data_IF_428215217759
#
_entry.id   IF_428215217759
#
_cell.length_a   1.000
_cell.length_b   1.000
_cell.length_c   1.000
_cell.angle_alpha   90.00
_cell.angle_beta   90.00
_cell.angle_gamma   90.00
#
_symmetry.space_group_name_H-M   'P 1'
#
loop_
_entity.id
_entity.type
_entity.pdbx_description
1 polymer ?
#
# COMPACT_ATOMS: atom_id res chain seq x y z
N UNK A 1 13.91 14.65 3.91
CA UNK A 1 13.63 13.89 2.83
C UNK A 1 13.95 13.83 1.45
N UNK A 2 14.07 14.87 0.64
CA UNK A 2 15.15 15.16 -0.47
C UNK A 2 16.60 14.82 -0.40
N UNK A 3 16.98 15.40 0.78
CA UNK A 3 18.51 15.21 1.10
C UNK A 3 19.05 14.17 1.49
N UNK A 4 18.31 13.32 1.97
CA UNK A 4 18.57 12.06 2.40
C UNK A 4 18.29 11.10 1.37
N UNK A 5 17.35 11.55 0.32
CA UNK A 5 17.27 10.44 -1.01
C UNK A 5 18.24 10.84 -1.95
N UNK A 6 18.71 12.04 -2.12
CA UNK A 6 20.51 12.27 -2.62
C UNK A 6 21.14 11.76 -1.87
N UNK A 7 21.58 11.98 -0.85
CA UNK A 7 22.63 11.50 -0.04
C UNK A 7 22.79 9.81 -0.11
N UNK A 8 21.81 9.44 -0.78
CA UNK A 8 21.99 7.34 -1.18
C UNK A 8 22.23 7.72 -2.35
N UNK A 9 22.66 8.38 -2.97
CA UNK A 9 23.25 8.32 -4.80
C UNK A 9 22.45 7.15 -5.50
N UNK A 10 21.32 6.86 -5.51
CA UNK A 10 20.71 6.32 -6.01
C UNK A 10 20.41 7.04 -7.69
N UNK A 11 19.71 7.66 -7.66
CA UNK A 11 19.69 8.49 -8.73
C UNK A 11 20.89 9.15 -9.76
N UNK A 12 20.73 8.88 -11.03
CA UNK A 12 21.51 9.98 -11.54
C UNK A 12 21.04 11.52 -11.71
N UNK A 13 19.94 11.47 -11.57
CA UNK A 13 19.65 12.79 -11.36
C UNK A 13 19.15 13.75 -10.22
N UNK A 14 19.04 15.08 -10.57
CA UNK A 14 18.88 15.62 -9.09
C UNK A 14 17.20 15.84 -9.24
N UNK A 15 16.53 15.19 -8.27
CA UNK A 15 15.00 15.70 -7.93
C UNK A 15 15.37 17.02 -7.40
N UNK A 16 13.84 17.68 -8.26
CA UNK A 16 13.58 18.90 -7.40
C UNK A 16 12.37 18.69 -6.05
N UNK A 17 12.36 19.60 -5.39
CA UNK A 17 11.54 19.30 -4.22
C UNK A 17 10.33 18.66 -4.11
N UNK A 18 9.70 19.32 -5.49
CA UNK A 18 8.12 19.55 -5.63
C UNK A 18 7.95 17.80 -6.00
N UNK A 19 9.12 17.58 -6.97
CA UNK A 19 9.29 15.87 -7.00
C UNK A 19 9.37 15.34 -6.03
N UNK A 20 10.40 15.46 -5.15
CA UNK A 20 10.39 14.81 -3.33
C UNK A 20 9.11 14.76 -3.02
N UNK A 21 8.14 15.81 -3.14
CA UNK A 21 7.47 15.85 -2.06
C UNK A 21 5.52 15.23 -2.71
N UNK A 22 5.70 14.83 -4.07
CA UNK A 22 4.69 14.21 -4.86
C UNK A 22 4.94 13.12 -4.75
N UNK A 23 6.52 12.51 -4.78
CA UNK A 23 6.94 11.05 -4.57
C UNK A 23 6.51 10.51 -2.93
N UNK A 24 6.30 11.45 -1.69
CA UNK A 24 6.06 11.59 -0.57
C UNK A 24 4.41 11.27 -0.55
N UNK A 25 3.87 11.73 -1.08
CA UNK A 25 2.19 11.65 -1.37
C UNK A 25 1.88 10.37 -1.65
N UNK A 26 2.96 9.97 -2.62
CA UNK A 26 2.35 8.10 -2.56
C UNK A 26 2.30 7.21 -1.46
N UNK A 27 3.70 7.49 -0.57
CA UNK A 27 3.01 6.78 0.41
C UNK A 27 2.24 7.23 1.22
N UNK A 28 1.60 8.57 1.34
CA UNK A 28 0.72 8.79 2.31
C UNK A 28 -0.84 8.19 1.49
N UNK A 29 -1.23 8.17 0.40
CA UNK A 29 -2.32 7.16 -0.44
C UNK A 29 -2.06 5.92 -0.02
N UNK A 30 -0.21 5.48 0.11
CA UNK A 30 -0.75 3.75 0.47
C UNK A 30 -1.17 3.69 2.02
N UNK A 31 -0.78 4.57 2.88
CA UNK A 31 -1.54 4.34 4.67
C UNK A 31 0.18 3.99 5.00
N UNK A 32 0.75 4.03 4.49
CA UNK A 32 2.21 4.16 5.33
C UNK A 32 2.77 5.41 6.24
N UNK A 33 2.42 6.56 5.72
CA UNK A 33 3.07 7.92 6.45
C UNK A 33 1.74 8.46 6.61
N UNK A 34 1.60 9.62 7.86
CA UNK A 34 0.55 10.31 7.83
C UNK A 34 0.82 11.55 7.94
N UNK A 35 -0.08 12.63 7.45
CA UNK A 35 0.72 14.14 7.43
C UNK A 35 0.32 14.63 8.95
N UNK A 36 1.44 14.98 9.53
CA UNK A 36 1.14 15.81 10.92
C UNK A 36 1.54 17.32 10.63
N UNK A 37 0.77 17.76 11.68
CA UNK A 37 0.56 19.67 11.65
C UNK A 37 2.00 19.83 12.14
N UNK A 38 2.68 20.59 11.47
CA UNK A 38 4.15 21.26 11.13
C UNK A 38 4.67 21.42 12.97
N UNK A 39 3.39 22.39 13.82
CA UNK A 39 3.55 22.77 14.93
C UNK A 39 3.52 21.45 16.23
N UNK A 40 3.33 20.32 15.78
CA UNK A 40 3.38 19.01 16.54
C UNK A 40 4.73 18.25 16.22
N UNK A 41 5.90 18.83 15.21
CA UNK A 41 7.27 18.43 15.08
C UNK A 41 8.02 19.60 14.94
N UNK A 42 7.62 20.65 15.74
CA UNK A 42 9.07 21.45 16.24
C UNK A 42 9.21 22.12 14.76
N UNK A 43 8.37 22.12 13.24
CA UNK A 43 8.65 22.46 12.40
C UNK A 43 8.17 24.55 12.03
N UNK A 44 8.70 24.75 11.58
CA UNK A 44 8.11 26.28 11.29
C UNK A 44 6.80 26.02 10.20
N UNK A 45 5.58 27.40 10.62
CA UNK A 45 4.53 27.65 9.56
C UNK A 45 5.12 27.47 8.51
N UNK A 46 4.00 26.78 7.63
CA UNK A 46 4.10 26.46 6.08
C UNK A 46 5.08 25.02 6.01
N UNK A 47 5.38 24.46 6.84
CA UNK A 47 6.00 23.17 6.16
C UNK A 47 5.22 22.10 6.39
N UNK A 48 5.71 20.88 5.28
CA UNK A 48 4.90 20.00 5.70
C UNK A 48 5.58 18.88 6.06
N UNK A 49 5.19 18.31 7.73
CA UNK A 49 5.51 17.13 8.42
C UNK A 49 4.88 15.91 7.83
N UNK A 50 5.77 15.26 7.83
CA UNK A 50 5.35 13.47 7.70
C UNK A 50 5.70 12.72 8.19
N UNK A 51 5.03 11.66 9.24
CA UNK A 51 5.67 10.50 10.10
C UNK A 51 5.23 9.16 9.79
N UNK A 52 5.82 7.82 9.97
CA UNK A 52 5.07 6.88 10.10
C UNK A 52 4.10 6.56 10.30
N UNK A 53 2.88 6.12 9.53
CA UNK A 53 1.56 5.26 10.26
C UNK A 53 1.65 4.57 11.50
N UNK A 54 1.11 4.82 12.25
CA UNK A 54 1.23 3.60 13.49
C UNK A 54 0.47 2.52 12.60
N UNK A 55 1.31 1.30 12.14
CA UNK A 55 0.83 0.13 11.08
C UNK A 55 0.02 -0.73 12.19
N UNK A 56 -1.00 -0.49 12.34
CA UNK A 56 -2.02 -1.76 12.58
C UNK A 56 -1.67 -2.58 11.66
N UNK A 57 -0.98 -3.16 11.75
CA UNK A 57 -0.77 -4.19 11.10
C UNK A 57 -1.69 -4.66 10.59
N UNK A 58 -2.14 -4.53 8.99
CA UNK A 58 -2.82 -5.05 7.80
C UNK A 58 -3.24 -6.30 8.06
N UNK A 59 -3.78 -6.73 9.33
CA UNK A 59 -4.51 -8.09 9.76
C UNK A 59 -5.47 -7.73 8.46
N UNK A 60 -4.91 -8.86 7.19
CA UNK A 60 -5.45 -9.29 6.70
C UNK A 60 -6.95 -9.70 7.23
N UNK A 61 -7.71 -9.15 6.94
CA UNK A 61 -8.99 -9.46 7.10
C UNK A 61 -9.48 -10.99 6.74
N UNK A 62 -9.76 -11.85 7.47
CA UNK A 62 -10.00 -13.02 6.84
C UNK A 62 -10.69 -13.36 5.73
N UNK A 63 -11.73 -12.30 5.10
CA UNK A 63 -12.25 -12.13 3.68
C UNK A 63 -11.33 -11.52 2.92
N UNK A 64 -10.08 -10.97 2.64
CA UNK A 64 -9.59 -10.45 1.91
C UNK A 64 -8.22 -11.99 1.59
N UNK A 65 -8.23 -12.89 2.42
CA UNK A 65 -7.78 -14.17 2.11
C UNK A 65 -8.20 -15.14 1.03
N UNK A 66 -9.52 -14.99 1.22
CA UNK A 66 -10.16 -15.85 -0.08
C UNK A 66 -10.76 -15.16 -0.66
N UNK A 67 -10.48 -16.44 -2.43
CA UNK A 67 -10.40 -16.08 -4.05
C UNK A 67 -12.00 -15.15 -4.45
N UNK A 68 -12.47 -15.07 -3.22
CA UNK A 68 -14.31 -14.31 -3.76
C UNK A 68 -13.88 -12.93 -3.38
N UNK A 69 -13.13 -12.58 -2.47
CA UNK A 69 -12.64 -10.99 -2.23
C UNK A 69 -12.10 -10.23 -2.94
N UNK A 70 -11.14 -11.12 -3.73
CA UNK A 70 -10.43 -10.87 -4.90
C UNK A 70 -11.03 -10.76 -6.28
N UNK A 71 -12.21 -11.71 -6.70
CA UNK A 71 -12.80 -12.20 -7.96
C UNK A 71 -13.72 -10.90 -8.77
N UNK A 72 -13.14 -10.78 -9.69
CA UNK A 72 -13.81 -9.09 -10.43
C UNK A 72 -15.34 -10.01 -11.01
N UNK A 73 -15.01 -11.04 -11.39
CA UNK A 73 -16.68 -11.83 -11.67
C UNK A 73 -17.53 -11.94 -10.14
N UNK A 74 -17.36 -12.12 -9.44
CA UNK A 74 -17.99 -12.02 -8.33
C UNK A 74 -18.08 -10.66 -8.25
N UNK A 75 -17.41 -9.88 -8.77
CA UNK A 75 -18.29 -8.18 -7.83
C UNK A 75 -18.80 -7.84 -9.04
N UNK A 76 -18.45 -8.49 -10.50
CA UNK A 76 -19.55 -8.02 -11.20
C UNK A 76 -21.31 -8.50 -11.23
N UNK A 77 -21.45 -8.91 -10.07
CA UNK A 77 -22.84 -9.62 -9.96
C UNK A 77 -23.69 -10.84 -11.00
N UNK A 78 -22.41 -11.46 -11.52
CA UNK A 78 -22.68 -12.36 -12.12
C UNK A 78 -22.91 -13.56 -11.35
N UNK A 79 -23.55 -14.47 -11.08
CA UNK A 79 -23.84 -15.68 -10.33
C UNK A 79 -22.60 -16.70 -10.21
N UNK A 80 -21.90 -16.64 -9.84
CA UNK A 80 -19.91 -18.01 -9.85
C UNK A 80 -20.77 -19.41 -8.96
N UNK A 81 -21.24 -20.49 -9.70
CA UNK A 81 -20.88 -21.39 -9.65
C UNK A 81 -19.80 -21.92 -9.09
N UNK A 82 -19.71 -22.05 -7.84
CA UNK A 82 -18.39 -22.88 -6.82
C UNK A 82 -17.54 -23.67 -7.45
N UNK A 83 -18.68 -24.84 -7.89
CA UNK A 83 -17.98 -25.54 -7.89
C UNK A 83 -17.10 -26.12 -9.12
N UNK A 84 -17.65 -25.07 -10.32
CA UNK A 84 -16.86 -24.29 -11.31
C UNK A 84 -15.72 -23.26 -11.45
N UNK A 85 -16.07 -22.86 -10.51
CA UNK A 85 -14.94 -21.60 -10.35
C UNK A 85 -13.17 -22.18 -10.49
N UNK A 86 -12.80 -21.53 -11.66
CA UNK A 86 -11.02 -22.14 -11.35
C UNK A 86 -10.19 -21.51 -10.41
N UNK A 87 -10.67 -19.62 -9.78
CA UNK A 87 -9.99 -19.55 -9.15
C UNK A 87 -10.35 -20.19 -7.60
N UNK A 88 -11.24 -20.60 -7.19
CA UNK A 88 -11.97 -21.90 -5.98
C UNK A 88 -10.57 -22.81 -5.83
N UNK A 89 -10.44 -23.57 -7.64
CA UNK A 89 -10.18 -24.71 -7.57
C UNK A 89 -8.40 -24.81 -7.72
N UNK A 90 -7.79 -23.76 -8.17
CA UNK A 90 -6.82 -23.24 -7.65
C UNK A 90 -5.67 -23.43 -6.36
N UNK A 91 -7.09 -22.14 -5.49
CA UNK A 91 -6.69 -20.97 -4.24
C UNK A 91 -6.14 -22.90 -3.36
N UNK A 92 -7.66 -23.77 -3.56
CA UNK A 92 -7.46 -24.89 -3.11
C UNK A 92 -6.18 -25.86 -3.04
N UNK A 93 -5.88 -26.05 -4.28
CA UNK A 93 -4.55 -26.82 -4.64
C UNK A 93 -3.50 -26.33 -3.94
N UNK A 94 -3.44 -24.70 -4.00
CA UNK A 94 -1.97 -24.70 -3.17
C UNK A 94 -2.19 -24.98 -1.84
N UNK A 95 -3.07 -25.42 -0.80
CA UNK A 95 -2.92 -26.06 -0.02
C UNK A 95 -2.58 -27.54 -0.02
N UNK A 96 -2.37 -28.16 -0.45
CA UNK A 96 -2.29 -29.65 -1.04
C UNK A 96 -1.25 -29.95 -1.80
N UNK A 97 0.03 -28.91 -1.48
CA UNK A 97 1.28 -29.51 -1.99
C UNK A 97 1.96 -30.12 -0.91
N UNK A 98 2.58 -31.22 -1.58
CA UNK A 98 3.01 -31.63 -0.29
C UNK A 98 4.51 -31.16 0.37
N UNK A 99 5.16 -31.17 1.22
CA UNK A 99 6.21 -30.19 1.30
C UNK A 99 7.70 -31.72 0.64
#
# INVERSE_FOLDING_TARGET
VGDFVKSKGVLNCDLAMDEVLQLTETLYYDGKIERYPPHSLGLPAGERGFRLAGTASATHDHYSQLPCAVCPIAHAGHPVELGLCRHWGYWLSLGTKPA
#
